data_IF_981963433903
#
_entry.id   IF_981963433903
#
_cell.length_a   1.000
_cell.length_b   1.000
_cell.length_c   1.000
_cell.angle_alpha   90.00
_cell.angle_beta   90.00
_cell.angle_gamma   90.00
#
_symmetry.space_group_name_H-M   'P 1'
#
loop_
_entity.id
_entity.type
_entity.pdbx_description
1 polymer ?
#
# COMPACT_ATOMS: atom_id res chain seq x y z
N UNK A 1 -29.39 -10.19 -18.77
CA UNK A 1 -28.17 -9.32 -18.19
C UNK A 1 -27.81 -8.44 -16.46
N UNK A 2 -27.38 -9.24 -16.06
CA UNK A 2 -26.59 -8.68 -14.51
C UNK A 2 -25.70 -7.93 -14.74
N UNK A 3 -25.99 -6.33 -14.86
CA UNK A 3 -25.24 -5.38 -14.48
C UNK A 3 -24.56 -5.65 -12.78
N UNK A 4 -23.33 -5.91 -12.71
CA UNK A 4 -22.76 -5.76 -11.23
C UNK A 4 -22.78 -5.25 -10.87
N UNK A 5 -23.51 -5.38 -9.37
CA UNK A 5 -23.72 -3.79 -8.67
C UNK A 5 -22.13 -3.56 -8.16
N UNK A 6 -21.57 -2.63 -8.21
CA UNK A 6 -20.50 -1.65 -7.82
C UNK A 6 -21.17 -1.25 -6.47
N UNK A 7 -20.08 -1.38 -5.42
CA UNK A 7 -20.51 -0.49 -4.23
C UNK A 7 -20.57 0.67 -4.25
N UNK A 8 -21.71 1.86 -3.99
CA UNK A 8 -21.72 2.91 -4.73
C UNK A 8 -20.63 4.12 -3.98
N UNK A 9 -19.74 3.87 -3.07
CA UNK A 9 -19.15 4.55 -2.10
C UNK A 9 -17.59 3.98 -2.92
N UNK A 10 -17.11 2.81 -3.44
CA UNK A 10 -15.87 3.07 -4.23
C UNK A 10 -15.42 3.49 -5.27
N UNK A 11 -14.76 4.39 -5.94
CA UNK A 11 -14.05 5.18 -6.70
C UNK A 11 -12.88 4.87 -7.11
N UNK A 12 -12.51 4.98 -8.58
CA UNK A 12 -10.47 4.84 -8.56
C UNK A 12 -10.22 6.44 -8.11
N UNK A 13 -9.20 6.09 -7.90
CA UNK A 13 -8.47 7.59 -7.01
C UNK A 13 -7.02 7.56 -7.82
N UNK A 14 -6.48 8.98 -7.85
CA UNK A 14 -5.13 8.74 -8.62
C UNK A 14 -4.22 9.13 -7.78
N UNK A 15 -2.81 8.45 -7.61
CA UNK A 15 -1.93 7.96 -6.50
C UNK A 15 -1.20 9.17 -6.12
N UNK A 16 -0.64 9.93 -5.36
CA UNK A 16 -0.10 10.77 -4.68
C UNK A 16 1.66 10.31 -4.59
N UNK A 17 2.64 9.93 -5.43
CA UNK A 17 3.88 9.76 -5.62
C UNK A 17 4.49 9.81 -4.40
N UNK A 18 4.09 10.50 -3.46
CA UNK A 18 4.94 10.86 -2.05
C UNK A 18 4.20 10.07 -0.74
N UNK A 19 3.16 9.75 -1.14
CA UNK A 19 2.06 8.96 -0.37
C UNK A 19 2.08 7.49 -0.56
N UNK A 20 2.84 6.33 0.33
CA UNK A 20 2.31 5.04 -0.48
C UNK A 20 0.78 4.50 0.30
N UNK A 21 0.45 5.42 0.76
CA UNK A 21 -1.62 5.00 1.20
C UNK A 21 -2.37 5.29 0.13
N UNK A 22 -1.97 6.50 -0.70
CA UNK A 22 -2.73 6.89 -2.08
C UNK A 22 -2.39 5.92 -2.76
N UNK A 23 -0.77 5.41 -3.11
CA UNK A 23 -0.66 4.09 -3.80
C UNK A 23 -1.47 2.83 -3.48
N UNK A 24 -1.57 2.41 -2.15
CA UNK A 24 -2.41 1.33 -2.05
C UNK A 24 -4.10 1.23 -2.03
N UNK A 25 -4.66 2.57 -1.95
CA UNK A 25 -6.10 3.13 -2.11
C UNK A 25 -6.20 3.22 -3.75
N UNK A 26 -5.42 3.67 -4.58
CA UNK A 26 -4.98 3.74 -6.01
C UNK A 26 -5.19 2.35 -6.39
N UNK A 27 -3.99 1.26 -5.75
CA UNK A 27 -4.00 -0.31 -6.72
C UNK A 27 -5.44 -0.85 -5.97
N UNK A 28 -5.82 -0.83 -4.93
CA UNK A 28 -7.25 -1.46 -4.68
C UNK A 28 -7.99 -1.37 -5.07
N UNK A 29 -8.33 -0.09 -5.33
CA UNK A 29 -9.79 0.44 -6.34
C UNK A 29 -9.59 0.25 -7.79
N UNK A 30 -8.13 0.22 -8.42
CA UNK A 30 -7.94 -0.32 -9.57
C UNK A 30 -8.02 -2.01 -9.97
N UNK A 31 -7.52 -2.56 -9.00
CA UNK A 31 -7.68 -4.12 -8.81
C UNK A 31 -9.07 -4.67 -9.06
N UNK A 32 -9.85 -3.56 -7.85
CA UNK A 32 -11.66 -3.80 -7.39
C UNK A 32 -12.31 -3.68 -9.07
N UNK A 33 -11.76 -2.70 -9.99
CA UNK A 33 -12.45 -2.07 -11.13
C UNK A 33 -11.89 -2.94 -12.56
N UNK A 34 -10.63 -3.78 -12.06
CA UNK A 34 -10.62 -4.66 -13.28
C UNK A 34 -11.01 -4.96 -14.32
N UNK A 35 -11.89 -5.76 -14.63
CA UNK A 35 -13.06 -6.20 -15.21
C UNK A 35 -13.35 -4.88 -16.07
N UNK A 36 -13.83 -3.75 -15.80
CA UNK A 36 -14.21 -2.46 -16.48
C UNK A 36 -13.15 -1.98 -17.38
N UNK A 37 -11.66 -2.02 -16.88
CA UNK A 37 -10.45 -1.63 -17.55
C UNK A 37 -10.86 -2.58 -18.67
N UNK A 38 -10.40 -3.71 -18.38
CA UNK A 38 -10.70 -4.91 -19.67
C UNK A 38 -12.04 -4.48 -20.90
N UNK A 39 -12.95 -4.02 -20.26
CA UNK A 39 -13.96 -4.03 -21.17
C UNK A 39 -14.01 -2.52 -21.98
N UNK A 40 -13.23 -1.62 -21.08
CA UNK A 40 -12.47 -0.32 -21.66
C UNK A 40 -12.12 -0.63 -23.04
N UNK A 41 -11.21 -1.45 -22.67
CA UNK A 41 -10.09 -1.86 -23.71
C UNK A 41 -10.48 -2.52 -24.79
N UNK A 42 -11.80 -3.22 -24.71
CA UNK A 42 -13.02 -3.66 -26.02
C UNK A 42 -14.03 -2.75 -26.82
N UNK A 43 -13.86 -1.89 -26.30
CA UNK A 43 -15.37 -1.32 -25.99
C UNK A 43 -14.45 -0.05 -26.96
N UNK A 44 -13.36 0.96 -26.44
CA UNK A 44 -12.61 2.10 -26.79
C UNK A 44 -11.24 2.18 -27.45
N UNK A 45 -11.28 2.24 -28.92
CA UNK A 45 -9.99 1.48 -29.70
C UNK A 45 -8.65 2.54 -29.27
N UNK A 46 -9.02 4.02 -28.86
CA UNK A 46 -8.14 4.53 -28.08
C UNK A 46 -7.61 4.50 -26.73
N UNK A 47 -8.17 3.56 -25.94
CA UNK A 47 -7.83 2.93 -25.05
C UNK A 47 -6.54 1.96 -25.27
N UNK A 48 -5.54 2.57 -24.45
CA UNK A 48 -4.17 1.39 -24.58
C UNK A 48 -3.38 1.64 -23.56
N UNK A 49 -4.42 1.38 -22.38
CA UNK A 49 -3.75 2.15 -20.71
C UNK A 49 -4.00 0.01 -19.80
N UNK A 50 -4.40 -0.41 -20.50
CA UNK A 50 -5.40 -1.28 -19.71
C UNK A 50 -4.00 -2.43 -19.42
N UNK A 51 -3.69 -2.69 -18.00
CA UNK A 51 -2.61 -3.49 -17.58
C UNK A 51 -2.45 -4.88 -18.31
N UNK A 52 -1.49 -5.35 -18.36
CA UNK A 52 -1.28 -6.70 -18.71
C UNK A 52 -1.64 -8.03 -17.58
N UNK A 53 -1.46 -9.12 -17.97
CA UNK A 53 -1.90 -10.13 -16.96
C UNK A 53 -0.90 -9.85 -15.83
N UNK A 54 0.33 -10.02 -16.37
CA UNK A 54 1.71 -9.90 -15.79
C UNK A 54 1.64 -8.33 -14.66
N UNK A 55 0.92 -7.41 -15.31
CA UNK A 55 1.25 -5.99 -14.08
C UNK A 55 0.10 -5.97 -13.64
N UNK A 56 -1.36 -6.60 -13.30
CA UNK A 56 -2.18 -7.13 -12.65
C UNK A 56 -1.26 -7.90 -11.41
N UNK A 57 -0.73 -8.93 -11.79
CA UNK A 57 -0.67 -9.63 -10.88
C UNK A 57 0.29 -8.67 -9.67
N UNK A 58 1.71 -7.91 -10.23
CA UNK A 58 2.18 -7.31 -9.69
C UNK A 58 1.53 -5.81 -8.81
N UNK A 59 0.56 -5.63 -9.55
CA UNK A 59 -0.21 -4.32 -8.61
C UNK A 59 -1.19 -5.56 -7.42
N UNK A 60 -1.35 -6.84 -7.43
CA UNK A 60 -1.84 -7.45 -6.39
C UNK A 60 -0.74 -7.16 -5.19
N UNK A 61 0.74 -8.14 -5.86
CA UNK A 61 1.77 -8.46 -5.09
C UNK A 61 2.22 -6.84 -4.25
N UNK A 62 2.00 -5.93 -5.09
CA UNK A 62 2.51 -4.84 -4.18
C UNK A 62 1.31 -4.32 -3.41
N UNK A 63 -0.66 -4.65 -3.79
CA UNK A 63 -1.34 -3.65 -2.75
C UNK A 63 -1.16 -5.13 -1.47
N UNK A 64 -0.78 -6.54 -1.72
CA UNK A 64 -0.93 -6.87 -0.47
C UNK A 64 0.21 -6.75 0.53
N UNK A 65 1.26 -6.08 0.13
CA UNK A 65 2.36 -5.56 0.65
C UNK A 65 2.37 -4.39 1.43
N UNK A 66 1.34 -3.42 0.86
CA UNK A 66 0.75 -2.44 1.23
C UNK A 66 0.54 -1.99 2.40
N UNK A 67 -0.68 -3.86 2.47
CA UNK A 67 -2.39 -3.33 3.21
C UNK A 67 -2.00 -3.57 4.87
N UNK A 68 -0.87 -4.04 5.20
CA UNK A 68 -0.47 -4.14 6.53
C UNK A 68 -0.15 -2.28 7.37
N UNK A 69 0.90 -1.52 6.26
CA UNK A 69 1.46 -0.72 7.00
C UNK A 69 0.19 0.29 6.79
N UNK A 70 -0.84 -0.10 5.87
CA UNK A 70 -2.17 1.50 5.89
C UNK A 70 -3.36 0.88 6.74
N UNK A 71 -3.38 -0.25 7.32
CA UNK A 71 -3.97 -0.35 8.08
C UNK A 71 -3.76 -0.09 9.71
N UNK A 72 -2.32 0.15 9.95
CA UNK A 72 -1.34 0.80 11.02
C UNK A 72 -1.61 2.11 10.67
N UNK A 73 -1.44 2.70 9.82
CA UNK A 73 -1.25 4.29 9.20
C UNK A 73 -3.34 4.66 9.74
N UNK A 74 -4.08 3.85 9.39
CA UNK A 74 -5.63 4.12 9.75
C UNK A 74 -6.10 4.24 11.11
N UNK A 75 -5.34 3.41 12.14
CA UNK A 75 -5.36 3.04 13.56
C UNK A 75 -4.80 4.47 13.98
N UNK A 76 -3.50 4.81 13.77
CA UNK A 76 -3.08 6.18 13.74
C UNK A 76 -3.86 7.38 13.54
N UNK A 77 -4.11 7.51 12.57
CA UNK A 77 -5.24 8.47 11.95
C UNK A 77 -6.72 8.06 12.97
N UNK A 78 -7.17 7.16 13.20
CA UNK A 78 -8.68 7.58 13.88
C UNK A 78 -8.46 7.90 15.40
N UNK A 79 -7.63 7.42 15.96
CA UNK A 79 -7.02 7.67 17.41
C UNK A 79 -6.27 9.37 17.72
N UNK A 80 -7.79 10.12 19.07
CA UNK A 80 -7.14 11.26 19.51
C UNK A 80 -6.16 11.15 20.15
N UNK A 81 -5.46 10.21 20.54
CA UNK A 81 -4.02 9.99 20.99
C UNK A 81 -3.75 8.61 21.08
N UNK A 82 -3.16 8.03 20.74
CA UNK A 82 -1.92 6.93 20.39
C UNK A 82 -1.55 7.01 21.38
N UNK A 83 -1.92 6.55 22.45
CA UNK A 83 -1.22 5.84 23.83
C UNK A 83 -0.11 5.31 23.51
N UNK A 84 1.49 5.54 23.96
CA UNK A 84 2.84 5.09 23.46
C UNK A 84 2.82 3.60 23.28
N UNK A 85 2.14 2.79 24.47
CA UNK A 85 2.20 1.48 24.14
C UNK A 85 1.65 0.41 22.75
N UNK A 86 0.69 1.89 22.17
CA UNK A 86 0.30 1.33 21.22
C UNK A 86 1.28 0.99 19.46
N UNK A 87 2.22 2.45 19.65
CA UNK A 87 3.19 3.13 19.03
C UNK A 87 4.38 2.00 18.65
N UNK A 88 4.54 1.42 19.58
CA UNK A 88 5.87 0.73 19.87
C UNK A 88 5.73 -0.36 19.19
N UNK A 89 4.77 -1.15 19.51
CA UNK A 89 4.64 -2.94 18.83
C UNK A 89 4.29 -3.04 17.60
N UNK A 90 3.39 -1.89 17.32
CA UNK A 90 3.10 -1.57 15.57
C UNK A 90 4.18 -1.40 14.65
N UNK A 91 5.14 -0.22 14.99
CA UNK A 91 6.23 -0.07 14.67
C UNK A 91 7.51 -0.79 14.49
N UNK A 92 7.21 -2.22 15.80
CA UNK A 92 8.07 -3.10 15.60
C UNK A 92 7.94 -4.33 15.00
N UNK A 93 6.73 -4.28 15.07
CA UNK A 93 5.84 -5.33 14.10
C UNK A 93 6.39 -5.36 12.39
N UNK A 94 5.72 -4.22 12.09
CA UNK A 94 6.09 -3.28 10.81
C UNK A 94 7.41 -3.71 10.38
N UNK A 95 8.54 -3.41 10.95
CA UNK A 95 9.73 -3.20 11.17
C UNK A 95 10.26 -4.81 10.38
N UNK A 96 9.70 -5.85 11.42
CA UNK A 96 9.98 -7.12 11.63
C UNK A 96 9.21 -7.92 10.34
N UNK A 97 8.67 -7.50 9.72
CA UNK A 97 7.20 -7.97 8.38
C UNK A 97 8.52 -7.28 7.47
N UNK A 98 9.06 -5.84 7.27
CA UNK A 98 9.76 -4.98 6.02
C UNK A 98 11.56 -6.50 5.69
N UNK A 99 11.48 -6.57 7.42
CA UNK A 99 13.12 -7.41 7.58
C UNK A 99 12.79 -9.07 6.81
N UNK A 100 11.60 -9.62 7.02
CA UNK A 100 11.43 -10.67 6.51
C UNK A 100 10.79 -10.80 5.14
N UNK A 101 10.13 -10.42 4.37
CA UNK A 101 9.80 -9.86 2.93
C UNK A 101 10.80 -9.52 2.31
N UNK A 102 11.91 -8.90 2.98
CA UNK A 102 13.57 -8.49 2.30
C UNK A 102 14.25 -9.74 2.06
N UNK A 103 13.71 -10.59 2.76
CA UNK A 103 14.81 -12.18 2.52
C UNK A 103 14.02 -12.90 1.31
N UNK A 104 12.67 -12.69 1.19
CA UNK A 104 11.39 -14.10 0.39
C UNK A 104 10.90 -13.33 -0.85
N UNK A 105 10.92 -12.17 -0.47
CA UNK A 105 10.10 -11.33 -1.53
C UNK A 105 10.57 -11.29 -2.98
N UNK A 106 9.80 -10.62 -3.73
CA UNK A 106 9.76 -10.17 -4.91
C UNK A 106 11.09 -9.42 -5.61
N UNK A 107 11.86 -9.33 -6.40
CA UNK A 107 13.01 -8.27 -6.57
C UNK A 107 12.37 -6.85 -6.20
N UNK A 108 11.06 -6.33 -6.82
CA UNK A 108 11.11 -5.35 -7.25
C UNK A 108 9.88 -4.72 -5.81
N UNK A 109 9.86 -5.82 -5.37
CA UNK A 109 8.90 -5.57 -3.41
C UNK A 109 10.50 -5.57 -3.00
N UNK A 110 11.67 -6.31 -3.04
CA UNK A 110 12.61 -6.04 -2.18
C UNK A 110 13.48 -4.62 -2.64
N UNK A 111 13.14 -3.97 -3.51
CA UNK A 111 14.05 -3.12 -3.88
C UNK A 111 13.05 -2.00 -3.47
N UNK A 112 11.88 -1.68 -3.64
CA UNK A 112 10.64 -1.23 -2.44
C UNK A 112 10.82 -0.99 -1.18
N UNK A 113 11.36 -2.36 -0.19
CA UNK A 113 11.80 -2.62 0.30
C UNK A 113 12.61 -1.79 1.33
N UNK A 114 13.92 -1.92 0.40
CA UNK A 114 15.35 -1.12 0.80
C UNK A 114 15.37 0.54 1.40
N UNK A 115 13.97 1.25 -0.36
CA UNK A 115 13.81 2.32 0.15
C UNK A 115 13.14 2.57 1.30
N UNK A 116 12.17 1.80 1.80
CA UNK A 116 11.30 2.28 2.97
C UNK A 116 11.99 1.89 3.99
N UNK A 117 12.75 0.83 4.44
CA UNK A 117 14.16 1.04 5.38
C UNK A 117 15.01 2.32 5.95
N UNK A 118 15.28 2.28 4.48
CA UNK A 118 16.75 3.77 4.28
C UNK A 118 15.77 5.10 5.11
N UNK A 119 14.78 5.19 4.88
CA UNK A 119 13.94 5.73 5.62
C UNK A 119 13.49 5.93 6.51
N UNK A 120 12.93 4.57 6.77
CA UNK A 120 12.49 3.81 8.21
C UNK A 120 13.98 4.05 9.38
N UNK A 121 15.12 3.90 9.11
CA UNK A 121 16.25 3.94 9.86
C UNK A 121 16.38 5.49 10.13
N UNK A 122 16.18 6.18 8.88
CA UNK A 122 17.05 7.70 8.94
C UNK A 122 16.06 8.52 10.12
N UNK A 123 14.62 8.34 10.56
CA UNK A 123 13.64 8.85 11.22
C UNK A 123 13.97 8.15 12.39
N UNK A 124 14.02 6.87 12.89
CA UNK A 124 13.90 6.09 13.61
C UNK A 124 15.51 6.57 14.81
N UNK A 125 16.48 6.62 14.48
CA UNK A 125 17.59 7.07 14.30
C UNK A 125 17.14 8.47 15.26
N UNK A 126 16.45 9.72 14.57
CA UNK A 126 16.34 10.90 15.36
C UNK A 126 15.47 10.78 16.58
N UNK A 127 14.29 9.79 16.52
CA UNK A 127 13.55 9.49 17.37
C UNK A 127 14.03 8.78 18.41
N UNK A 128 14.87 7.93 18.50
CA UNK A 128 15.46 6.86 19.15
C UNK A 128 16.15 7.49 20.57
N UNK A 129 16.90 8.65 20.68
CA UNK A 129 17.12 9.76 21.56
C UNK A 129 15.59 10.47 22.23
N UNK A 130 14.64 10.37 21.85
CA UNK A 130 13.63 10.80 22.35
C UNK A 130 12.30 9.59 23.19
N UNK A 131 12.97 8.77 22.56
CA UNK A 131 12.86 7.21 22.95
C UNK A 131 13.06 6.62 24.27
N UNK A 132 14.18 6.91 24.26
CA UNK A 132 15.16 6.08 25.22
C UNK A 132 15.19 7.19 26.60
N UNK A 133 14.34 8.26 26.67
CA UNK A 133 14.64 9.20 27.86
C UNK A 133 12.98 8.82 28.36
N UNK A 134 11.71 8.59 27.96
CA UNK A 134 10.55 8.62 28.29
C UNK A 134 10.32 7.39 29.10
#
# INVERSE_FOLDING_TARGET
>A
MRQSFLESNRGLRQDVPTRWNSTFVMLDNAIYFRRAFMHLELGDSNYKCCPSASEWEKCVNICKFLAPFYEITCLFSGSKYPTANLYFPCVSTTYASLKNEMSSGLEYIRRMIGCMLAKFEKYWKDFSVLLAIA
#
